data_IF_308651920549
#
_entry.id   IF_308651920549
#
_cell.length_a   1.000
_cell.length_b   1.000
_cell.length_c   1.000
_cell.angle_alpha   90.00
_cell.angle_beta   90.00
_cell.angle_gamma   90.00
#
_symmetry.space_group_name_H-M   'P 1'
#
loop_
_entity.id
_entity.type
_entity.pdbx_description
1 polymer ?
#
# COMPACT_ATOMS: atom_id res chain seq x y z
N UNK A 1 -24.93 13.16 -19.72
CA UNK A 1 -24.05 11.89 -19.75
C UNK A 1 -23.36 11.43 -18.71
N UNK A 2 -23.76 10.21 -18.64
CA UNK A 2 -23.73 9.29 -17.90
C UNK A 2 -22.19 8.64 -16.96
N UNK A 3 -21.98 9.24 -15.72
CA UNK A 3 -20.95 8.61 -14.96
C UNK A 3 -20.75 6.99 -14.39
N UNK A 4 -22.24 6.29 -14.80
CA UNK A 4 -22.26 5.06 -14.27
C UNK A 4 -21.53 4.15 -14.67
N UNK A 5 -20.20 4.29 -14.83
CA UNK A 5 -19.72 3.36 -15.39
C UNK A 5 -18.03 2.94 -15.04
N UNK A 6 -17.71 3.34 -13.56
CA UNK A 6 -16.79 2.65 -12.77
C UNK A 6 -17.01 1.23 -12.46
N UNK A 7 -17.13 0.36 -13.27
CA UNK A 7 -16.15 -1.15 -13.29
C UNK A 7 -15.08 -1.35 -12.46
N UNK A 8 -15.58 -1.80 -11.14
CA UNK A 8 -14.09 -2.21 -10.00
C UNK A 8 -13.57 -2.92 -10.92
N UNK A 9 -12.67 -2.57 -11.38
CA UNK A 9 -11.14 -3.19 -11.66
C UNK A 9 -9.88 -3.78 -11.05
N UNK A 10 -10.58 -4.81 -10.12
CA UNK A 10 -9.62 -5.52 -9.59
C UNK A 10 -9.69 -4.85 -8.15
N UNK A 11 -10.00 -5.78 -6.63
CA UNK A 11 -9.87 -5.89 -5.44
C UNK A 11 -8.87 -6.44 -5.03
N UNK A 12 -7.87 -5.07 -5.33
CA UNK A 12 -6.21 -6.13 -4.94
C UNK A 12 -6.21 -6.45 -3.42
N UNK A 13 -6.74 -7.78 -3.82
CA UNK A 13 -6.41 -9.18 -2.28
C UNK A 13 -4.69 -8.84 -2.18
N UNK A 14 -4.68 -8.09 -0.71
CA UNK A 14 -2.97 -7.97 -0.55
C UNK A 14 -2.23 -9.74 -0.61
N UNK A 15 -2.24 -10.16 -1.38
CA UNK A 15 -0.98 -11.19 -1.18
C UNK A 15 -0.17 -11.05 -0.13
N UNK A 16 -0.74 -11.37 1.11
CA UNK A 16 -0.44 -11.14 2.49
C UNK A 16 0.34 -12.60 2.12
N UNK A 17 1.81 -12.66 1.60
CA UNK A 17 3.05 -13.13 1.75
C UNK A 17 3.11 -13.46 3.35
N UNK A 18 2.22 -14.98 3.47
CA UNK A 18 2.37 -15.19 5.18
C UNK A 18 4.10 -15.58 5.52
N UNK A 19 4.99 -15.10 5.49
CA UNK A 19 6.13 -15.48 5.93
C UNK A 19 6.19 -15.30 7.52
N UNK A 20 5.71 -16.55 8.24
CA UNK A 20 5.79 -16.29 9.65
C UNK A 20 4.81 -15.90 10.92
N UNK A 21 3.31 -16.55 10.95
CA UNK A 21 2.89 -16.00 11.75
C UNK A 21 3.21 -15.95 13.31
N UNK A 22 4.45 -15.66 13.87
CA UNK A 22 4.62 -14.79 15.16
C UNK A 22 5.89 -14.24 15.47
N UNK A 23 5.91 -13.45 14.54
CA UNK A 23 6.36 -12.13 14.47
C UNK A 23 5.58 -11.21 13.76
N UNK A 24 5.12 -10.38 14.62
CA UNK A 24 4.62 -8.66 13.97
C UNK A 24 5.31 -8.54 12.65
N UNK A 25 5.34 -8.54 11.34
CA UNK A 25 6.04 -8.11 10.29
C UNK A 25 5.24 -6.03 10.70
N UNK A 26 6.08 -5.76 10.25
CA UNK A 26 6.48 -4.26 10.18
C UNK A 26 5.38 -4.06 9.23
N UNK A 27 4.38 -3.08 9.47
CA UNK A 27 2.83 -2.79 9.15
C UNK A 27 2.88 -1.19 8.42
N UNK A 28 2.21 -1.19 7.16
CA UNK A 28 2.31 0.38 6.82
C UNK A 28 1.99 1.04 7.24
N UNK A 29 1.87 1.99 7.84
CA UNK A 29 1.07 3.31 8.18
C UNK A 29 1.14 4.20 8.15
N UNK A 30 1.65 4.85 6.97
CA UNK A 30 1.82 6.33 5.95
C UNK A 30 2.38 6.00 4.70
N UNK A 31 1.71 6.69 3.83
CA UNK A 31 2.06 6.28 2.59
C UNK A 31 2.25 7.92 1.82
N UNK A 32 3.35 8.38 0.87
CA UNK A 32 3.29 9.82 0.80
C UNK A 32 4.09 9.58 -0.92
N UNK A 33 3.54 10.53 -1.82
CA UNK A 33 4.02 10.37 -3.12
C UNK A 33 4.82 11.66 -3.19
N UNK A 34 6.17 11.44 -4.29
CA UNK A 34 6.76 12.89 -4.43
C UNK A 34 5.84 14.08 -5.17
N UNK A 35 6.56 15.01 -5.39
CA UNK A 35 5.84 16.14 -6.34
C UNK A 35 5.33 16.30 -7.40
N UNK A 36 6.29 15.41 -7.86
CA UNK A 36 6.24 14.52 -9.29
C UNK A 36 5.84 13.30 -9.82
N UNK A 37 5.12 12.70 -9.07
CA UNK A 37 4.55 11.27 -8.70
C UNK A 37 5.56 10.17 -9.22
N UNK A 38 6.99 10.12 -9.38
CA UNK A 38 7.63 9.29 -9.70
C UNK A 38 8.30 8.27 -8.36
N UNK A 39 7.91 8.79 -7.40
CA UNK A 39 8.36 8.02 -5.80
C UNK A 39 7.39 7.68 -5.05
N UNK A 40 7.22 6.78 -4.67
CA UNK A 40 6.21 6.53 -3.26
C UNK A 40 6.79 6.21 -2.20
N UNK A 41 6.97 6.80 -0.95
CA UNK A 41 7.63 6.85 0.24
C UNK A 41 6.66 6.13 0.70
N UNK A 42 6.63 5.24 1.87
CA UNK A 42 5.92 4.17 2.74
C UNK A 42 6.90 4.43 4.15
N UNK A 43 5.89 4.74 5.10
CA UNK A 43 6.32 4.72 6.73
C UNK A 43 5.45 3.48 7.55
N UNK A 44 6.77 2.76 8.37
CA UNK A 44 6.13 1.52 8.81
C UNK A 44 6.18 1.67 10.44
N UNK A 45 5.31 0.79 10.95
CA UNK A 45 5.36 0.82 12.33
C UNK A 45 6.91 0.62 13.03
N UNK A 46 8.13 -0.28 12.53
CA UNK A 46 9.32 -0.60 12.68
C UNK A 46 10.31 1.35 12.62
N UNK A 47 9.43 2.04 12.70
CA UNK A 47 9.94 3.57 12.55
C UNK A 47 11.06 4.24 11.44
N UNK A 48 11.10 2.39 10.06
CA UNK A 48 11.69 2.75 9.22
C UNK A 48 10.72 3.30 7.63
N UNK A 49 11.57 4.16 6.77
CA UNK A 49 10.60 4.86 5.91
C UNK A 49 11.20 3.48 4.42
N UNK A 50 10.38 3.07 3.65
CA UNK A 50 10.76 2.43 2.61
C UNK A 50 10.29 3.45 0.85
N UNK A 51 10.88 3.41 -0.23
CA UNK A 51 10.79 3.75 -1.17
C UNK A 51 10.57 3.28 -2.25
#
# INVERSE_FOLDING_TARGET
>A
GDLEGKSLVDELRPEVMTTNAKAELPQCISMAWSADGQTLFAGYTDNLIRV
#
